data_IF_279039935902
#
_entry.id   IF_279039935902
#
_cell.length_a   1.000
_cell.length_b   1.000
_cell.length_c   1.000
_cell.angle_alpha   90.00
_cell.angle_beta   90.00
_cell.angle_gamma   90.00
#
_symmetry.space_group_name_H-M   'P 1'
#
loop_
_entity.id
_entity.type
_entity.pdbx_description
1 polymer ?
2 non-polymer ?
3 non-polymer ?
4 non-polymer ?
5 non-polymer ?
6 water ?
#
# COMPACT_ATOMS: atom_id res chain seq x y z
N UNK A 1 10.36 6.22 -7.31
CA UNK A 1 9.22 7.02 -7.72
C UNK A 1 8.30 6.17 -8.61
N UNK A 2 7.00 6.35 -8.46
CA UNK A 2 6.02 5.60 -9.22
C UNK A 2 4.69 5.61 -8.50
N UNK A 3 3.70 4.99 -9.15
CA UNK A 3 2.35 4.96 -8.60
C UNK A 3 1.61 3.78 -9.21
N UNK A 4 0.44 3.47 -8.65
CA UNK A 4 -0.40 2.37 -9.12
C UNK A 4 -1.28 2.90 -10.25
N UNK A 5 -1.11 2.38 -11.47
CA UNK A 5 -1.84 2.90 -12.61
C UNK A 5 -3.04 2.07 -13.02
N UNK A 6 -3.17 0.83 -12.53
CA UNK A 6 -4.25 -0.04 -12.98
C UNK A 6 -4.46 -1.12 -11.93
N UNK A 7 -5.71 -1.54 -11.78
CA UNK A 7 -6.07 -2.60 -10.84
C UNK A 7 -6.93 -3.61 -11.58
N UNK A 8 -6.65 -4.90 -11.36
CA UNK A 8 -7.40 -5.99 -11.98
C UNK A 8 -8.00 -6.87 -10.89
N UNK A 9 -9.30 -7.13 -10.99
CA UNK A 9 -10.01 -7.98 -10.04
C UNK A 9 -10.86 -8.95 -10.85
N UNK A 10 -10.50 -10.23 -10.81
CA UNK A 10 -11.31 -11.27 -11.44
C UNK A 10 -11.67 -10.90 -12.88
N UNK A 11 -10.65 -10.54 -13.64
CA UNK A 11 -10.84 -10.24 -15.05
C UNK A 11 -11.46 -8.89 -15.38
N UNK A 12 -11.73 -8.04 -14.39
CA UNK A 12 -12.20 -6.69 -14.65
C UNK A 12 -11.10 -5.70 -14.28
N UNK A 13 -10.96 -4.65 -15.08
CA UNK A 13 -9.86 -3.71 -14.96
C UNK A 13 -10.38 -2.36 -14.49
N UNK A 14 -9.63 -1.70 -13.61
CA UNK A 14 -10.01 -0.40 -13.04
C UNK A 14 -8.81 0.52 -13.11
N UNK A 15 -8.94 1.66 -13.76
CA UNK A 15 -7.82 2.59 -13.82
C UNK A 15 -7.45 3.07 -12.41
N UNK A 16 -6.16 3.18 -12.15
CA UNK A 16 -5.72 3.83 -10.93
C UNK A 16 -5.97 5.33 -11.01
N UNK A 17 -5.59 6.04 -9.96
CA UNK A 17 -5.55 7.49 -10.05
C UNK A 17 -4.28 7.88 -10.82
N UNK A 18 -4.44 8.33 -12.06
CA UNK A 18 -3.30 8.62 -12.92
C UNK A 18 -2.75 9.99 -12.55
N UNK A 19 -1.83 10.01 -11.58
CA UNK A 19 -1.38 11.27 -11.01
C UNK A 19 -0.54 12.08 -11.97
N UNK A 20 -0.10 11.47 -13.07
CA UNK A 20 0.61 12.20 -14.13
C UNK A 20 -0.34 12.96 -15.05
N UNK A 21 -1.66 12.80 -14.91
CA UNK A 21 -2.61 13.39 -15.85
C UNK A 21 -3.79 14.07 -15.17
N UNK A 22 -4.53 13.31 -14.35
CA UNK A 22 -5.74 13.80 -13.71
C UNK A 22 -5.57 15.13 -12.97
N UNK A 23 -4.47 15.40 -12.25
CA UNK A 23 -4.38 16.69 -11.53
C UNK A 23 -4.43 17.91 -12.43
N UNK A 24 -4.23 17.74 -13.73
CA UNK A 24 -4.12 18.83 -14.69
C UNK A 24 -5.34 18.91 -15.58
N UNK A 25 -6.37 18.13 -15.29
CA UNK A 25 -7.61 18.11 -16.05
C UNK A 25 -8.69 18.87 -15.27
N UNK A 26 -9.57 19.51 -16.03
CA UNK A 26 -10.72 20.17 -15.42
C UNK A 26 -11.78 19.16 -14.98
N UNK A 27 -11.94 18.07 -15.73
CA UNK A 27 -12.93 17.04 -15.41
C UNK A 27 -12.28 15.66 -15.47
N UNK A 28 -11.40 15.33 -14.52
CA UNK A 28 -10.83 13.99 -14.51
C UNK A 28 -11.89 12.95 -14.22
N UNK A 29 -11.71 11.72 -14.69
CA UNK A 29 -12.73 10.68 -14.45
C UNK A 29 -12.78 10.24 -13.00
N UNK A 30 -13.94 9.70 -12.65
CA UNK A 30 -14.09 8.99 -11.38
C UNK A 30 -13.35 7.65 -11.45
N UNK A 31 -12.57 7.34 -10.41
CA UNK A 31 -11.81 6.10 -10.34
C UNK A 31 -11.88 5.54 -8.92
N UNK A 32 -11.45 4.28 -8.77
CA UNK A 32 -11.40 3.72 -7.42
C UNK A 32 -10.15 4.15 -6.69
N UNK A 33 -9.17 4.72 -7.40
CA UNK A 33 -7.94 5.17 -6.73
C UNK A 33 -8.11 6.55 -6.13
N UNK A 34 -7.50 6.74 -4.96
CA UNK A 34 -7.55 8.03 -4.28
C UNK A 34 -6.76 9.09 -5.03
N UNK A 35 -7.28 10.31 -5.09
CA UNK A 35 -6.49 11.41 -5.59
C UNK A 35 -5.44 11.80 -4.55
N UNK A 36 -4.28 12.24 -5.03
CA UNK A 36 -3.21 12.72 -4.18
C UNK A 36 -2.56 13.94 -4.85
N UNK A 37 -1.80 14.71 -4.08
CA UNK A 37 -1.00 15.76 -4.67
C UNK A 37 0.46 15.35 -4.83
N UNK A 38 0.74 14.05 -4.82
CA UNK A 38 2.10 13.56 -5.02
C UNK A 38 2.44 13.59 -6.50
N UNK A 39 2.37 14.80 -7.08
CA UNK A 39 2.47 14.95 -8.53
C UNK A 39 3.88 14.65 -9.04
N UNK A 40 4.90 14.77 -8.19
CA UNK A 40 6.26 14.41 -8.63
C UNK A 40 6.49 12.90 -8.58
N UNK A 41 5.47 12.11 -8.25
CA UNK A 41 5.54 10.65 -8.13
C UNK A 41 6.42 10.21 -6.97
N UNK A 42 6.67 11.07 -6.01
CA UNK A 42 7.57 10.78 -4.90
C UNK A 42 6.93 10.06 -3.74
N UNK A 43 7.41 10.35 -2.53
CA UNK A 43 7.17 9.51 -1.37
C UNK A 43 6.77 10.35 -0.18
N UNK A 44 6.35 9.66 0.88
CA UNK A 44 6.18 10.23 2.21
C UNK A 44 7.36 9.76 3.06
N UNK A 45 7.98 10.68 3.77
CA UNK A 45 9.17 10.36 4.53
C UNK A 45 8.82 10.22 6.02
N UNK A 46 9.75 9.68 6.83
CA UNK A 46 9.42 9.45 8.25
C UNK A 46 9.05 10.68 9.03
N UNK A 47 9.40 11.89 8.58
CA UNK A 47 8.95 13.07 9.32
C UNK A 47 7.44 13.30 9.20
N UNK A 48 6.75 12.55 8.34
CA UNK A 48 5.30 12.66 8.22
C UNK A 48 4.58 11.42 8.75
N UNK A 49 5.26 10.54 9.48
CA UNK A 49 4.62 9.30 9.91
C UNK A 49 3.46 9.51 10.89
N UNK A 50 3.40 10.65 11.59
CA UNK A 50 2.25 10.94 12.44
C UNK A 50 1.27 11.90 11.80
N UNK A 51 1.49 12.26 10.54
CA UNK A 51 0.66 13.24 9.87
C UNK A 51 -0.23 12.57 8.83
N UNK A 52 -1.23 13.30 8.36
CA UNK A 52 -2.26 12.68 7.53
C UNK A 52 -1.71 12.15 6.21
N UNK A 53 -0.58 12.68 5.75
CA UNK A 53 -0.03 12.27 4.45
C UNK A 53 0.34 10.79 4.43
N UNK A 54 0.71 10.21 5.57
CA UNK A 54 1.12 8.80 5.54
C UNK A 54 -0.07 7.87 5.27
N UNK A 55 -1.30 8.35 5.45
CA UNK A 55 -2.46 7.46 5.37
C UNK A 55 -2.64 6.95 3.94
N UNK A 56 -2.81 7.86 3.00
CA UNK A 56 -3.05 7.47 1.60
C UNK A 56 -2.22 8.33 0.65
N UNK A 57 -1.08 8.84 1.14
CA UNK A 57 -0.16 9.72 0.43
C UNK A 57 -0.65 11.17 0.49
N UNK A 58 0.12 12.06 -0.12
CA UNK A 58 0.03 13.50 0.15
C UNK A 58 -1.34 14.07 -0.22
N UNK A 59 -1.96 14.76 0.75
CA UNK A 59 -3.24 15.44 0.58
C UNK A 59 -4.32 14.54 -0.03
N UNK A 60 -4.25 13.24 0.26
CA UNK A 60 -5.09 12.30 -0.47
C UNK A 60 -6.56 12.47 -0.12
N UNK A 61 -7.42 12.27 -1.13
CA UNK A 61 -8.87 12.32 -1.03
C UNK A 61 -9.44 11.06 -1.66
N UNK A 62 -10.55 10.54 -1.13
CA UNK A 62 -11.05 9.24 -1.61
C UNK A 62 -11.48 9.27 -3.08
N UNK A 63 -11.23 8.15 -3.76
CA UNK A 63 -11.83 7.97 -5.07
C UNK A 63 -13.35 7.97 -4.99
N UNK A 64 -13.98 8.38 -6.08
CA UNK A 64 -15.43 8.46 -6.11
C UNK A 64 -16.08 7.13 -6.45
N UNK A 65 -15.30 6.11 -6.79
CA UNK A 65 -15.82 4.79 -7.16
C UNK A 65 -15.24 3.74 -6.24
N UNK A 66 -15.89 2.58 -6.22
CA UNK A 66 -15.42 1.40 -5.52
C UNK A 66 -15.49 0.21 -6.47
N UNK A 67 -14.60 -0.76 -6.25
CA UNK A 67 -14.59 -1.98 -7.07
C UNK A 67 -15.06 -3.17 -6.25
N UNK A 68 -16.03 -3.94 -6.75
CA UNK A 68 -16.47 -5.15 -6.04
C UNK A 68 -15.39 -6.23 -6.05
N UNK A 69 -15.25 -6.92 -4.93
CA UNK A 69 -14.37 -8.09 -4.86
C UNK A 69 -14.95 -9.06 -3.84
N UNK A 70 -14.91 -10.36 -4.17
CA UNK A 70 -15.38 -11.38 -3.25
C UNK A 70 -14.32 -11.63 -2.20
N UNK A 71 -14.74 -11.79 -0.94
CA UNK A 71 -13.81 -12.24 0.08
C UNK A 71 -13.21 -13.56 -0.38
N UNK A 72 -11.89 -13.68 -0.26
CA UNK A 72 -11.20 -14.83 -0.83
C UNK A 72 -10.67 -14.63 -2.24
N UNK A 73 -11.15 -13.60 -2.96
CA UNK A 73 -10.63 -13.29 -4.27
C UNK A 73 -9.34 -12.49 -4.20
N UNK A 74 -8.78 -12.24 -5.38
CA UNK A 74 -7.50 -11.55 -5.48
C UNK A 74 -7.69 -10.15 -6.05
N UNK A 75 -6.74 -9.28 -5.74
CA UNK A 75 -6.68 -7.92 -6.29
C UNK A 75 -5.27 -7.73 -6.80
N UNK A 76 -5.13 -7.41 -8.09
CA UNK A 76 -3.82 -7.19 -8.69
C UNK A 76 -3.60 -5.70 -8.89
N UNK A 77 -2.52 -5.17 -8.32
CA UNK A 77 -2.17 -3.77 -8.46
C UNK A 77 -0.98 -3.64 -9.40
N UNK A 78 -1.14 -2.86 -10.47
CA UNK A 78 -0.12 -2.70 -11.51
C UNK A 78 0.53 -1.33 -11.36
N UNK A 79 1.81 -1.35 -11.03
CA UNK A 79 2.57 -0.12 -10.83
C UNK A 79 3.16 0.36 -12.15
N UNK A 80 3.53 1.64 -12.16
CA UNK A 80 4.50 2.08 -13.16
C UNK A 80 5.83 1.37 -12.92
N UNK A 81 6.73 1.51 -13.88
CA UNK A 81 7.99 0.76 -13.86
C UNK A 81 8.79 1.09 -12.60
N UNK A 82 9.02 0.10 -11.75
CA UNK A 82 9.63 0.36 -10.45
C UNK A 82 11.15 0.27 -10.55
N UNK A 83 11.91 1.26 -10.06
CA UNK A 83 13.37 1.21 -10.18
C UNK A 83 13.98 0.17 -9.25
N UNK A 84 14.94 -0.58 -9.78
CA UNK A 84 15.54 -1.66 -9.00
C UNK A 84 16.24 -1.13 -7.75
N UNK A 85 16.76 0.10 -7.79
CA UNK A 85 17.44 0.66 -6.62
C UNK A 85 16.51 0.76 -5.41
N UNK A 86 15.20 0.88 -5.62
CA UNK A 86 14.25 1.11 -4.55
C UNK A 86 13.86 -0.21 -3.86
N UNK A 87 14.87 -0.90 -3.31
CA UNK A 87 14.65 -2.16 -2.61
C UNK A 87 13.87 -1.95 -1.32
N UNK A 88 12.90 -2.83 -1.06
CA UNK A 88 12.21 -2.79 0.19
C UNK A 88 10.96 -3.65 0.21
N UNK A 89 10.23 -3.58 1.32
CA UNK A 89 9.04 -4.42 1.48
C UNK A 89 7.85 -3.90 0.68
N UNK A 90 6.89 -4.79 0.48
CA UNK A 90 5.61 -4.47 -0.15
C UNK A 90 4.54 -4.89 0.85
N UNK A 91 3.74 -3.93 1.31
CA UNK A 91 2.85 -4.13 2.44
C UNK A 91 1.45 -3.67 2.06
N UNK A 92 0.44 -4.48 2.39
CA UNK A 92 -0.93 -4.17 2.02
C UNK A 92 -1.87 -4.28 3.22
N UNK A 93 -2.79 -3.32 3.34
CA UNK A 93 -3.70 -3.21 4.48
C UNK A 93 -5.13 -3.03 4.00
N UNK A 94 -6.08 -3.52 4.80
CA UNK A 94 -7.50 -3.22 4.60
C UNK A 94 -8.00 -2.43 5.81
N UNK A 95 -8.84 -1.43 5.54
CA UNK A 95 -9.47 -0.64 6.60
C UNK A 95 -10.95 -0.45 6.25
N UNK A 96 -11.83 -0.81 7.19
CA UNK A 96 -13.26 -0.67 6.96
C UNK A 96 -13.67 0.79 7.04
N UNK A 97 -14.39 1.28 6.02
CA UNK A 97 -14.92 2.64 6.05
C UNK A 97 -16.18 2.76 6.91
N UNK A 98 -16.85 1.64 7.16
CA UNK A 98 -18.15 1.59 7.82
C UNK A 98 -19.06 2.71 7.32
N UNK A 99 -19.26 2.70 6.02
CA UNK A 99 -19.92 3.77 5.32
C UNK A 99 -19.36 3.83 3.91
N UNK A 100 -19.77 4.87 3.19
CA UNK A 100 -19.26 5.08 1.84
C UNK A 100 -17.79 5.50 1.92
N UNK A 101 -16.91 4.70 1.32
CA UNK A 101 -15.49 5.04 1.37
C UNK A 101 -15.21 6.38 0.68
N UNK A 102 -16.03 6.76 -0.31
CA UNK A 102 -15.76 8.01 -1.04
C UNK A 102 -15.93 9.25 -0.19
N UNK A 103 -16.54 9.14 0.99
CA UNK A 103 -16.65 10.29 1.89
C UNK A 103 -16.05 9.99 3.25
N UNK A 104 -15.18 8.99 3.35
CA UNK A 104 -14.65 8.58 4.65
C UNK A 104 -13.72 9.66 5.17
N UNK A 105 -13.63 9.76 6.49
CA UNK A 105 -12.60 10.57 7.14
C UNK A 105 -11.37 9.66 7.25
N UNK A 106 -10.34 9.93 6.44
CA UNK A 106 -9.22 8.99 6.34
C UNK A 106 -8.47 8.83 7.66
N UNK A 107 -8.57 9.81 8.57
CA UNK A 107 -7.93 9.66 9.86
C UNK A 107 -8.64 8.64 10.73
N UNK A 108 -9.84 8.21 10.35
CA UNK A 108 -10.56 7.19 11.10
C UNK A 108 -10.36 5.79 10.53
N UNK A 109 -9.59 5.63 9.47
CA UNK A 109 -9.33 4.30 8.94
C UNK A 109 -8.36 3.56 9.85
N UNK A 110 -8.76 2.34 10.29
CA UNK A 110 -7.91 1.46 11.09
C UNK A 110 -7.44 0.31 10.21
N UNK A 111 -6.16 0.32 9.84
CA UNK A 111 -5.64 -0.58 8.82
C UNK A 111 -5.25 -1.93 9.41
N UNK A 112 -5.72 -3.00 8.76
CA UNK A 112 -5.41 -4.38 9.15
C UNK A 112 -4.41 -4.91 8.12
N UNK A 113 -3.24 -5.35 8.57
CA UNK A 113 -2.25 -5.88 7.64
C UNK A 113 -2.70 -7.24 7.12
N UNK A 114 -2.88 -7.37 5.80
CA UNK A 114 -3.34 -8.61 5.20
C UNK A 114 -2.32 -9.24 4.25
N UNK A 115 -1.22 -8.56 3.94
CA UNK A 115 -0.22 -9.09 3.02
C UNK A 115 1.06 -8.32 3.28
N UNK A 116 2.18 -9.03 3.41
CA UNK A 116 3.45 -8.35 3.61
C UNK A 116 4.59 -9.26 3.18
N UNK A 117 5.51 -8.72 2.39
CA UNK A 117 6.72 -9.41 1.99
C UNK A 117 7.90 -8.47 2.18
N UNK A 118 9.03 -9.02 2.59
CA UNK A 118 10.18 -8.16 2.91
C UNK A 118 11.45 -8.57 2.19
N UNK A 119 12.46 -8.96 2.95
CA UNK A 119 13.73 -9.44 2.40
C UNK A 119 13.59 -10.91 2.03
N UNK A 120 13.75 -11.23 0.75
CA UNK A 120 13.58 -12.60 0.28
C UNK A 120 14.88 -13.40 0.41
N UNK A 121 16.00 -12.81 -0.02
CA UNK A 121 17.27 -13.50 -0.01
C UNK A 121 18.39 -12.48 -0.01
N UNK A 122 19.40 -12.70 0.82
CA UNK A 122 20.51 -11.74 0.90
C UNK A 122 21.85 -12.41 0.62
N UNK A 123 21.89 -13.34 -0.33
CA UNK A 123 23.18 -13.95 -0.67
C UNK A 123 24.07 -12.99 -1.44
N UNK A 124 23.48 -12.06 -2.19
CA UNK A 124 24.22 -10.99 -2.85
C UNK A 124 23.67 -9.64 -2.37
N UNK A 125 24.46 -8.94 -1.56
CA UNK A 125 24.04 -7.64 -1.03
C UNK A 125 23.74 -6.70 -2.18
N UNK A 126 22.72 -5.82 -2.09
CA UNK A 126 21.84 -5.55 -0.95
C UNK A 126 20.59 -6.45 -0.87
N UNK A 127 20.54 -7.51 -1.68
CA UNK A 127 19.55 -8.56 -1.54
C UNK A 127 18.43 -8.46 -2.56
N UNK A 128 17.60 -9.51 -2.56
CA UNK A 128 16.37 -9.55 -3.33
C UNK A 128 15.19 -9.33 -2.38
N UNK A 129 14.37 -8.34 -2.69
CA UNK A 129 13.28 -7.92 -1.82
C UNK A 129 11.94 -8.11 -2.53
N UNK A 130 10.88 -7.94 -1.75
CA UNK A 130 9.54 -7.91 -2.32
C UNK A 130 9.45 -6.95 -3.50
N UNK A 131 10.11 -5.79 -3.40
CA UNK A 131 10.05 -4.84 -4.51
C UNK A 131 10.67 -5.43 -5.78
N UNK A 132 11.70 -6.26 -5.61
CA UNK A 132 12.30 -6.93 -6.76
C UNK A 132 11.38 -8.02 -7.32
N UNK A 133 10.67 -8.73 -6.44
CA UNK A 133 9.66 -9.65 -6.94
C UNK A 133 8.57 -8.90 -7.69
N UNK A 134 8.18 -7.72 -7.19
CA UNK A 134 7.19 -6.90 -7.87
C UNK A 134 7.66 -6.51 -9.26
N UNK A 135 8.91 -6.06 -9.37
CA UNK A 135 9.47 -5.70 -10.68
C UNK A 135 9.42 -6.89 -11.63
N UNK A 136 9.85 -8.06 -11.15
CA UNK A 136 9.93 -9.25 -12.00
C UNK A 136 8.55 -9.70 -12.46
N UNK A 137 7.52 -9.49 -11.66
CA UNK A 137 6.15 -9.87 -12.03
C UNK A 137 5.44 -8.72 -12.76
N UNK A 138 6.08 -8.18 -13.79
CA UNK A 138 5.43 -7.17 -14.64
C UNK A 138 5.07 -5.93 -13.82
N UNK A 139 5.91 -5.59 -12.84
CA UNK A 139 5.70 -4.42 -11.98
C UNK A 139 4.30 -4.43 -11.36
N UNK A 140 3.98 -5.54 -10.70
CA UNK A 140 2.64 -5.72 -10.17
C UNK A 140 2.72 -6.58 -8.91
N UNK A 141 1.67 -6.48 -8.10
CA UNK A 141 1.55 -7.24 -6.87
C UNK A 141 0.11 -7.72 -6.75
N UNK A 142 -0.07 -8.97 -6.35
CA UNK A 142 -1.39 -9.54 -6.16
C UNK A 142 -1.58 -9.89 -4.68
N UNK A 143 -2.67 -9.42 -4.10
CA UNK A 143 -3.03 -9.76 -2.73
C UNK A 143 -4.34 -10.53 -2.74
N UNK A 144 -4.54 -11.34 -1.71
CA UNK A 144 -5.76 -12.10 -1.51
C UNK A 144 -6.60 -11.44 -0.42
N UNK A 145 -7.87 -11.19 -0.71
CA UNK A 145 -8.76 -10.62 0.30
C UNK A 145 -9.09 -11.76 1.25
N UNK A 146 -8.83 -11.63 2.55
CA UNK A 146 -9.07 -12.76 3.45
C UNK A 146 -10.52 -13.24 3.35
N UNK A 147 -10.68 -14.58 3.34
CA UNK A 147 -12.02 -15.11 3.09
C UNK A 147 -12.98 -14.88 4.26
N UNK A 148 -12.46 -14.66 5.47
CA UNK A 148 -13.33 -14.47 6.62
C UNK A 148 -13.63 -12.99 6.94
N UNK A 149 -13.10 -12.03 6.18
CA UNK A 149 -13.36 -10.64 6.53
C UNK A 149 -14.78 -10.26 6.16
N UNK A 150 -15.43 -9.49 7.04
CA UNK A 150 -16.84 -9.18 6.91
C UNK A 150 -17.08 -8.30 5.68
N UNK A 151 -18.20 -8.46 4.98
CA UNK A 151 -18.46 -7.62 3.80
C UNK A 151 -18.62 -6.17 4.20
N UNK A 152 -18.40 -5.29 3.24
CA UNK A 152 -18.50 -3.87 3.49
C UNK A 152 -17.64 -3.09 2.52
N UNK A 153 -17.52 -1.79 2.80
CA UNK A 153 -16.73 -0.89 1.98
C UNK A 153 -15.42 -0.63 2.69
N UNK A 154 -14.31 -0.98 2.02
CA UNK A 154 -12.98 -0.91 2.60
C UNK A 154 -12.04 -0.13 1.70
N UNK A 155 -11.02 0.45 2.33
CA UNK A 155 -9.87 0.99 1.62
C UNK A 155 -8.79 -0.08 1.65
N UNK A 156 -8.20 -0.35 0.49
CA UNK A 156 -6.97 -1.12 0.41
C UNK A 156 -5.82 -0.12 0.32
N UNK A 157 -4.93 -0.16 1.31
CA UNK A 157 -3.74 0.68 1.33
C UNK A 157 -2.57 -0.22 0.96
N UNK A 158 -1.98 0.01 -0.21
CA UNK A 158 -0.94 -0.83 -0.78
C UNK A 158 0.32 0.00 -0.94
N UNK A 159 1.46 -0.52 -0.48
CA UNK A 159 2.60 0.36 -0.26
C UNK A 159 3.92 -0.34 -0.53
N UNK A 160 4.83 0.38 -1.20
CA UNK A 160 6.25 0.01 -1.26
C UNK A 160 7.00 0.97 -0.35
N UNK A 161 7.89 0.44 0.48
CA UNK A 161 8.82 1.28 1.24
C UNK A 161 10.21 1.06 0.65
N UNK A 162 10.75 2.09 0.00
CA UNK A 162 12.09 2.00 -0.59
C UNK A 162 13.16 2.28 0.47
N UNK A 163 14.14 1.38 0.60
CA UNK A 163 15.12 1.49 1.67
C UNK A 163 16.51 1.90 1.20
N UNK A 164 16.65 2.38 -0.04
CA UNK A 164 17.99 2.58 -0.59
C UNK A 164 18.71 3.75 0.09
N UNK A 165 18.00 4.61 0.81
CA UNK A 165 18.64 5.66 1.59
C UNK A 165 18.22 5.62 3.06
N UNK A 166 17.70 4.48 3.50
CA UNK A 166 17.13 4.36 4.84
C UNK A 166 18.18 4.16 5.92
N UNK A 167 19.47 4.14 5.57
CA UNK A 167 20.49 4.05 6.60
C UNK A 167 20.58 5.32 7.43
N UNK A 168 20.02 6.42 6.91
CA UNK A 168 19.99 7.70 7.59
C UNK A 168 18.62 7.89 8.23
N UNK A 169 18.60 8.62 9.34
CA UNK A 169 17.32 9.03 9.93
C UNK A 169 16.51 9.79 8.88
N UNK A 170 15.22 9.47 8.80
CA UNK A 170 14.29 10.07 7.83
C UNK A 170 14.64 9.70 6.39
N UNK A 171 15.44 8.66 6.18
CA UNK A 171 15.85 8.26 4.85
C UNK A 171 14.88 7.35 4.11
N UNK A 172 14.05 6.60 4.84
CA UNK A 172 13.12 5.67 4.20
C UNK A 172 12.11 6.42 3.33
N UNK A 173 11.60 5.76 2.30
CA UNK A 173 10.68 6.38 1.36
C UNK A 173 9.44 5.52 1.21
N UNK A 174 8.30 6.00 1.75
CA UNK A 174 7.04 5.27 1.70
C UNK A 174 6.23 5.71 0.49
N UNK A 175 5.74 4.73 -0.28
CA UNK A 175 4.91 5.01 -1.47
C UNK A 175 3.55 4.34 -1.29
N UNK A 176 2.67 4.92 -0.47
CA UNK A 176 1.36 4.31 -0.26
C UNK A 176 0.39 4.70 -1.38
N UNK A 177 -0.50 3.76 -1.69
CA UNK A 177 -1.53 3.96 -2.71
C UNK A 177 -2.81 3.33 -2.20
N UNK A 178 -3.90 4.11 -2.16
CA UNK A 178 -5.19 3.63 -1.67
C UNK A 178 -6.20 3.46 -2.80
N UNK A 179 -7.00 2.39 -2.73
CA UNK A 179 -8.12 2.17 -3.61
C UNK A 179 -9.33 1.75 -2.77
N UNK A 180 -10.53 2.02 -3.29
CA UNK A 180 -11.78 1.62 -2.63
C UNK A 180 -12.28 0.29 -3.16
N UNK A 181 -12.63 -0.61 -2.23
CA UNK A 181 -13.14 -1.93 -2.53
C UNK A 181 -14.50 -2.14 -1.87
N UNK A 182 -15.38 -2.86 -2.55
CA UNK A 182 -16.64 -3.31 -1.96
C UNK A 182 -16.52 -4.82 -1.81
N UNK A 183 -16.25 -5.26 -0.59
CA UNK A 183 -15.99 -6.67 -0.33
C UNK A 183 -17.32 -7.36 -0.07
N UNK A 184 -17.55 -8.47 -0.76
CA UNK A 184 -18.77 -9.27 -0.60
C UNK A 184 -18.41 -10.60 0.04
N UNK A 185 -19.45 -11.36 0.42
CA UNK A 185 -19.21 -12.70 0.91
C UNK A 185 -19.88 -12.95 2.24
N UNK A 186 -19.49 -14.06 2.87
CA UNK A 186 -20.10 -14.50 4.12
C UNK A 186 -19.13 -14.42 5.29
N UNK A 187 -18.05 -13.66 5.15
CA UNK A 187 -17.15 -13.44 6.27
C UNK A 187 -17.84 -12.77 7.43
N UNK A 188 -17.30 -12.97 8.63
CA UNK A 188 -17.84 -12.36 9.81
C UNK A 188 -16.79 -11.71 10.71
N UNK A 189 -15.51 -11.74 10.33
CA UNK A 189 -14.48 -11.20 11.20
C UNK A 189 -14.34 -9.70 10.99
N UNK A 190 -14.12 -8.97 12.09
CA UNK A 190 -13.83 -7.54 12.05
C UNK A 190 -12.53 -7.33 12.83
N UNK A 191 -11.38 -7.66 12.24
CA UNK A 191 -10.11 -7.58 12.97
C UNK A 191 -9.81 -6.17 13.42
N UNK A 192 -8.95 -6.08 14.43
CA UNK A 192 -8.53 -4.80 14.97
C UNK A 192 -7.48 -4.18 14.06
N UNK A 193 -7.70 -2.94 13.66
CA UNK A 193 -6.78 -2.25 12.79
C UNK A 193 -5.95 -1.20 13.53
N UNK A 194 -5.01 -0.63 12.80
CA UNK A 194 -4.11 0.38 13.34
C UNK A 194 -4.30 1.67 12.56
N UNK A 195 -4.54 2.80 13.24
CA UNK A 195 -4.65 4.08 12.52
C UNK A 195 -3.42 4.34 11.65
N UNK A 196 -3.65 4.91 10.47
CA UNK A 196 -2.54 5.15 9.55
C UNK A 196 -1.38 5.91 10.17
N UNK A 197 -1.69 6.89 11.02
CA UNK A 197 -0.70 7.72 11.68
C UNK A 197 -0.01 7.02 12.85
N UNK A 198 -0.33 5.74 13.06
CA UNK A 198 0.32 4.92 14.08
C UNK A 198 1.00 3.70 13.49
N UNK A 199 1.10 3.60 12.16
CA UNK A 199 1.70 2.41 11.57
C UNK A 199 3.21 2.34 11.84
N UNK A 200 3.91 3.45 11.64
CA UNK A 200 5.38 3.45 11.58
C UNK A 200 5.97 4.57 12.43
N UNK A 201 7.19 4.33 12.93
CA UNK A 201 8.00 5.37 13.54
C UNK A 201 9.33 5.48 12.79
N UNK A 202 9.99 6.65 12.84
CA UNK A 202 11.27 6.82 12.13
C UNK A 202 12.39 5.92 12.61
N UNK A 203 12.29 5.30 13.79
CA UNK A 203 13.35 4.44 14.29
C UNK A 203 13.02 2.97 14.25
N UNK A 204 11.89 2.58 13.63
CA UNK A 204 11.57 1.15 13.51
C UNK A 204 12.71 0.38 12.87
N UNK A 205 12.94 -0.88 13.27
CA UNK A 205 14.07 -1.64 12.72
C UNK A 205 13.97 -1.93 11.24
N UNK A 206 12.76 -1.92 10.68
CA UNK A 206 12.60 -2.03 9.25
C UNK A 206 12.57 -0.71 8.52
N UNK A 207 12.67 0.40 9.24
CA UNK A 207 12.60 1.75 8.67
C UNK A 207 13.96 2.42 8.71
N UNK A 208 14.61 2.38 9.87
CA UNK A 208 15.96 2.91 10.04
C UNK A 208 16.88 1.71 9.96
N UNK A 209 17.49 1.50 8.79
CA UNK A 209 18.12 0.23 8.47
C UNK A 209 19.10 0.42 7.33
N UNK A 210 20.23 -0.27 7.41
CA UNK A 210 21.28 -0.17 6.39
C UNK A 210 21.27 -1.48 5.61
N UNK A 211 20.69 -1.45 4.41
CA UNK A 211 20.58 -2.64 3.58
C UNK A 211 21.87 -2.99 2.85
N UNK A 212 22.91 -2.16 2.96
CA UNK A 212 24.16 -2.41 2.24
C UNK A 212 25.13 -3.21 3.10
N UNK A 213 24.60 -4.30 3.64
CA UNK A 213 25.32 -5.28 4.42
C UNK A 213 24.47 -6.54 4.37
N UNK A 214 25.06 -7.66 4.80
CA UNK A 214 24.28 -8.89 4.84
C UNK A 214 23.42 -8.88 6.09
N UNK A 215 22.11 -8.93 5.90
CA UNK A 215 21.15 -8.96 7.00
C UNK A 215 20.68 -10.39 7.19
N UNK A 216 20.70 -10.87 8.43
CA UNK A 216 20.16 -12.20 8.71
C UNK A 216 18.64 -12.16 8.78
N UNK A 217 18.06 -11.01 9.09
CA UNK A 217 16.61 -10.85 9.14
C UNK A 217 16.26 -9.40 8.82
N UNK A 218 15.03 -9.21 8.34
CA UNK A 218 14.47 -7.88 8.14
C UNK A 218 13.09 -7.88 8.79
N UNK A 219 12.90 -7.00 9.77
CA UNK A 219 11.61 -6.89 10.47
C UNK A 219 10.70 -6.00 9.63
N UNK A 220 9.73 -6.62 8.96
CA UNK A 220 8.79 -5.82 8.17
C UNK A 220 8.06 -4.86 9.10
N UNK A 221 8.01 -3.57 8.80
CA UNK A 221 7.42 -2.60 9.72
C UNK A 221 5.90 -2.70 9.73
N UNK A 222 5.30 -2.03 10.72
CA UNK A 222 3.86 -1.97 10.82
C UNK A 222 3.31 -2.97 11.83
N UNK A 223 2.00 -3.01 11.99
CA UNK A 223 1.40 -3.97 12.94
C UNK A 223 1.58 -5.39 12.47
N UNK A 224 1.27 -6.33 13.37
CA UNK A 224 1.34 -7.74 13.03
C UNK A 224 0.39 -8.09 11.89
N UNK A 225 0.83 -9.04 11.06
CA UNK A 225 -0.02 -9.62 10.04
C UNK A 225 -1.23 -10.28 10.72
N UNK A 226 -2.43 -9.98 10.24
CA UNK A 226 -3.63 -10.55 10.83
C UNK A 226 -3.68 -12.06 10.60
N UNK A 227 -4.05 -12.82 11.64
CA UNK A 227 -4.08 -14.27 11.50
C UNK A 227 -5.08 -14.75 10.47
N UNK A 228 -6.07 -13.92 10.11
CA UNK A 228 -6.98 -14.29 9.06
C UNK A 228 -6.46 -14.12 7.66
N UNK A 229 -5.25 -13.55 7.51
CA UNK A 229 -4.73 -13.26 6.18
C UNK A 229 -4.38 -14.57 5.46
N UNK A 230 -4.36 -14.50 4.13
CA UNK A 230 -4.09 -15.68 3.29
C UNK A 230 -2.80 -16.42 3.68
#
# INVERSE_FOLDING_TARGET
HGYVQNIVIDGESYSGYIVTQFPYESNPPAVIGWATTATDLGYVDPTEYTNADIICHKNATPGALSAPVAAGGTVELQWTTWPDSHHGPVISYLANCNGNCSTVDKTKLDFVKIDASGLIDDTTVPGTWASDQLIAANNSWTVTIPETIAPGNYVLRHEIIALHSAENTDGAQNYPQCINLEITGSGTASPTGTPGEELYTPTDPGILVNIYQSLSTYVIPGPTLWSGAA
#
